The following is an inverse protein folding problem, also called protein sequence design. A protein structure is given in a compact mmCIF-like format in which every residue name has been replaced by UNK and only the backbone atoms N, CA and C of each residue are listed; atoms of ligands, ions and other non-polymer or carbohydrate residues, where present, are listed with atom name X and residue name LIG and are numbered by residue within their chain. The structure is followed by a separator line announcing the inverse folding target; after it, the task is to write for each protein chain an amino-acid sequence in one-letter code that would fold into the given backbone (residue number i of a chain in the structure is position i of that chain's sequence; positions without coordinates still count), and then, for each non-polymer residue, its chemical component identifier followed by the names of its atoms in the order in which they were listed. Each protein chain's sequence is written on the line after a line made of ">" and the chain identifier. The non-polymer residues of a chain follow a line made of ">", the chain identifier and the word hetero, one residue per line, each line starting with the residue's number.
data_IF_990378998882
#
_entry.id   IF_990378998882
#
_cell.length_a   1.000
_cell.length_b   1.000
_cell.length_c   1.000
_cell.angle_alpha   90.00
_cell.angle_beta   90.00
_cell.angle_gamma   90.00
#
_symmetry.space_group_name_H-M   'P 1'
#
loop_
_entity.id
_entity.type
_entity.pdbx_description
1 polymer ?
#
# COMPACT_ATOMS: atom_id res chain seq x y z
N UNK A 1 11.52 3.30 -13.45
CA UNK A 1 12.02 2.89 -14.58
C UNK A 1 13.23 2.22 -14.21
N UNK A 2 13.41 1.39 -14.74
CA UNK A 2 14.64 0.71 -15.22
C UNK A 2 15.68 1.97 -15.87
N UNK A 3 16.98 2.62 -15.25
CA UNK A 3 17.24 3.64 -15.87
C UNK A 3 18.53 2.88 -17.43
N UNK A 4 18.61 1.56 -17.20
CA UNK A 4 18.67 0.90 -18.61
C UNK A 4 17.85 0.62 -19.64
N UNK A 5 16.75 0.63 -19.61
CA UNK A 5 15.76 0.13 -20.80
C UNK A 5 14.81 0.82 -21.05
N UNK A 6 14.57 2.27 -19.79
CA UNK A 6 13.37 3.08 -20.49
C UNK A 6 11.97 2.00 -19.62
N UNK A 7 12.06 0.43 -19.54
CA UNK A 7 10.73 -0.55 -18.94
C UNK A 7 10.51 0.18 -17.60
N UNK A 8 9.11 0.17 -17.47
CA UNK A 8 8.34 0.45 -16.78
C UNK A 8 8.29 -0.93 -15.76
N UNK A 9 8.54 -0.50 -14.33
CA UNK A 9 9.17 -1.50 -13.60
C UNK A 9 7.52 -1.96 -13.47
N UNK A 10 6.71 -1.06 -12.67
CA UNK A 10 5.45 -1.00 -12.19
C UNK A 10 4.92 0.21 -12.14
N UNK A 11 3.30 0.09 -12.19
CA UNK A 11 1.90 1.15 -12.47
C UNK A 11 1.14 0.76 -12.01
N UNK A 12 0.58 1.59 -11.01
CA UNK A 12 -1.08 1.94 -10.48
C UNK A 12 -2.09 2.62 -11.69
N UNK A 13 -2.83 2.35 -11.50
CA UNK A 13 -4.02 2.93 -12.34
C UNK A 13 -5.35 2.87 -11.14
N UNK A 14 -5.93 4.42 -10.94
CA UNK A 14 -6.56 4.41 -9.90
C UNK A 14 -7.73 5.46 -10.75
N UNK A 15 -8.67 5.11 -9.97
CA UNK A 15 -10.25 5.46 -10.50
C UNK A 15 -11.25 6.13 -8.89
N UNK A 16 -11.21 7.19 -8.72
CA UNK A 16 -11.84 7.87 -7.56
C UNK A 16 -11.03 7.16 -6.18
N UNK A 17 -9.55 7.39 -6.58
CA UNK A 17 -8.80 6.63 -5.17
C UNK A 17 -8.64 5.63 -4.97
N UNK A 18 -9.43 4.82 -5.72
CA UNK A 18 -9.19 3.25 -5.28
C UNK A 18 -8.26 2.37 -6.56
N UNK A 19 -7.28 1.79 -6.40
CA UNK A 19 -6.30 0.92 -7.53
C UNK A 19 -7.31 -0.08 -8.10
N UNK A 20 -7.65 -0.30 -9.20
CA UNK A 20 -8.51 -0.66 -10.05
C UNK A 20 -7.34 -1.51 -11.09
N UNK A 21 -5.95 -0.92 -10.96
CA UNK A 21 -5.31 -1.80 -12.37
C UNK A 21 -3.60 -2.02 -11.86
N UNK A 22 -3.46 -2.59 -11.59
CA UNK A 22 -1.54 -2.86 -12.13
C UNK A 22 -1.10 -3.65 -12.80
N UNK A 23 -0.21 -2.70 -13.62
CA UNK A 23 0.73 -2.77 -14.33
C UNK A 23 2.25 -3.62 -14.05
N UNK A 24 2.75 -4.11 -14.04
CA UNK A 24 4.25 -4.72 -13.90
C UNK A 24 4.93 -5.77 -15.02
N UNK A 25 6.10 -5.21 -15.56
CA UNK A 25 6.94 -5.51 -16.52
C UNK A 25 5.93 -5.63 -17.64
N UNK A 26 5.15 -4.89 -18.23
CA UNK A 26 4.52 -5.11 -18.96
C UNK A 26 2.93 -5.64 -18.94
N UNK A 27 2.60 -6.31 -18.43
CA UNK A 27 1.72 -7.29 -17.82
C UNK A 27 0.39 -6.52 -17.09
N UNK A 28 -0.42 -6.59 -17.21
CA UNK A 28 -2.02 -6.28 -16.18
C UNK A 28 -2.87 -7.05 -15.55
N UNK A 29 -2.55 -6.28 -14.54
CA UNK A 29 -3.57 -7.57 -13.26
C UNK A 29 -4.57 -6.41 -12.87
N UNK A 30 -5.54 -7.06 -12.74
CA UNK A 30 -7.09 -6.33 -12.24
C UNK A 30 -6.82 -6.14 -10.64
N UNK A 31 -7.05 -5.00 -9.98
CA UNK A 31 -7.12 -4.98 -8.41
C UNK A 31 -8.40 -5.28 -7.86
N UNK A 32 -8.12 -5.92 -6.53
CA UNK A 32 -9.99 -6.65 -6.03
C UNK A 32 -9.68 -6.12 -4.92
N UNK A 33 -10.40 -4.78 -4.39
CA UNK A 33 -10.32 -4.23 -3.09
C UNK A 33 -11.63 -4.59 -2.33
N UNK A 34 -11.65 -4.74 -0.69
CA UNK A 34 -12.89 -4.54 -0.20
C UNK A 34 -13.65 -3.39 -0.28
N UNK A 35 -14.88 -3.40 0.72
CA UNK A 35 -15.18 -1.89 0.62
C UNK A 35 -14.27 -0.59 1.45
N UNK A 36 -13.49 -0.76 1.85
CA UNK A 36 -12.46 0.54 2.33
C UNK A 36 -11.37 0.87 1.45
N UNK A 37 -11.64 -0.01 0.25
CA UNK A 37 -10.35 0.48 -1.24
C UNK A 37 -8.86 -0.89 -0.79
N UNK A 38 -8.88 -1.51 0.14
CA UNK A 38 -7.85 -2.60 0.55
C UNK A 38 -7.78 -3.91 -0.38
N UNK A 39 -6.78 -3.12 -0.96
CA UNK A 39 -6.47 -4.43 -2.19
C UNK A 39 -6.31 -6.01 -1.34
N UNK A 40 -7.20 -6.74 -1.99
CA UNK A 40 -7.10 -8.32 -1.27
C UNK A 40 -6.73 -9.35 -2.13
N UNK A 41 -6.73 -9.14 -3.55
CA UNK A 41 -6.19 -9.86 -4.70
C UNK A 41 -5.76 -9.48 -5.71
N UNK A 42 -5.17 -9.51 -6.75
CA UNK A 42 -4.76 -9.94 -8.37
C UNK A 42 -4.76 -10.64 -8.55
N UNK A 43 -5.60 -10.26 -10.39
CA UNK A 43 -5.85 -11.37 -11.07
C UNK A 43 -5.04 -11.00 -12.73
N UNK A 44 -4.81 -12.46 -13.43
CA UNK A 44 -4.49 -11.37 -14.42
C UNK A 44 -5.67 -11.44 -15.36
N UNK A 45 -5.46 -10.85 -16.59
CA UNK A 45 -6.22 -11.05 -18.22
C UNK A 45 -7.17 -12.45 -18.19
N UNK A 46 -6.33 -13.76 -17.74
CA UNK A 46 -6.92 -14.61 -17.52
C UNK A 46 -8.09 -15.17 -16.48
N UNK A 47 -7.89 -14.37 -15.63
CA UNK A 47 -8.54 -14.56 -14.14
C UNK A 47 -7.96 -15.13 -13.49
N UNK A 48 -6.79 -15.14 -13.62
CA UNK A 48 -6.04 -16.38 -12.34
C UNK A 48 -5.35 -15.57 -11.54
N UNK A 49 -5.20 -16.08 -10.17
CA UNK A 49 -4.95 -15.20 -8.88
C UNK A 49 -3.62 -15.21 -8.88
N UNK A 50 -2.74 -13.77 -9.51
CA UNK A 50 -1.28 -13.54 -9.39
C UNK A 50 -0.90 -13.23 -8.08
N UNK A 51 -1.57 -12.54 -7.41
CA UNK A 51 -1.29 -12.06 -5.78
C UNK A 51 -2.45 -12.27 -5.00
N UNK A 52 -2.95 -12.09 -3.79
CA UNK A 52 -3.58 -12.75 -2.44
C UNK A 52 -2.96 -12.19 -1.67
N UNK A 53 -3.67 -11.38 -0.71
CA UNK A 53 -3.48 -11.09 0.80
C UNK A 53 -4.72 -11.12 1.87
N UNK A 54 -4.41 -12.16 3.03
CA UNK A 54 -4.57 -11.91 4.16
C UNK A 54 -4.31 -11.28 4.83
N UNK A 55 -5.36 -10.74 5.79
CA UNK A 55 -4.80 -9.09 6.69
C UNK A 55 -5.39 -10.06 8.20
N UNK A 56 -4.10 -9.27 8.97
CA UNK A 56 -4.93 -9.23 10.30
C UNK A 56 -5.94 -8.35 10.78
N UNK A 57 -6.24 -7.91 11.93
CA UNK A 57 -6.97 -6.73 12.25
C UNK A 57 -6.32 -5.22 12.24
N UNK A 58 -5.37 -5.72 12.32
CA UNK A 58 -4.32 -4.63 12.61
C UNK A 58 -3.65 -4.32 11.35
N UNK A 59 -3.42 -4.92 9.94
CA UNK A 59 -3.26 -5.29 8.56
C UNK A 59 -1.68 -5.52 8.79
N UNK A 60 -1.60 -6.97 9.76
CA UNK A 60 -0.27 -7.54 9.11
C UNK A 60 -0.64 -8.39 7.86
N UNK A 61 -0.14 -8.50 6.74
CA UNK A 61 -0.87 -9.06 5.80
C UNK A 61 -0.03 -10.48 5.59
N UNK A 62 -0.30 -11.65 5.39
CA UNK A 62 0.08 -12.68 4.84
C UNK A 62 -0.37 -12.84 3.05
N UNK A 63 0.71 -12.63 2.31
CA UNK A 63 1.25 -12.59 0.85
C UNK A 63 0.89 -14.28 -0.03
N UNK A 64 0.28 -14.66 -0.64
CA UNK A 64 0.43 -15.44 -1.67
C UNK A 64 0.77 -14.82 -2.86
N UNK A 65 1.48 -15.60 -3.66
CA UNK A 65 2.12 -14.47 -4.92
C UNK A 65 2.39 -15.54 -5.96
N UNK A 66 1.90 -15.72 -7.37
CA UNK A 66 2.70 -16.35 -8.36
C UNK A 66 3.62 -15.09 -9.33
N UNK A 67 4.62 -14.60 -8.85
CA UNK A 67 5.64 -13.88 -9.15
C UNK A 67 5.40 -12.20 -9.53
N UNK A 68 4.11 -11.99 -8.89
CA UNK A 68 3.46 -10.69 -8.84
C UNK A 68 4.01 -10.06 -7.45
N UNK A 69 4.81 -8.87 -7.32
CA UNK A 69 5.04 -8.01 -5.99
C UNK A 69 4.08 -7.02 -6.64
N UNK A 70 2.86 -6.90 -5.30
CA UNK A 70 2.40 -5.40 -4.82
C UNK A 70 2.01 -5.26 -3.82
N UNK A 71 2.72 -4.22 -3.59
CA UNK A 71 2.97 -3.49 -2.02
C UNK A 71 1.81 -2.74 -1.69
N UNK A 72 0.82 -2.10 -1.82
CA UNK A 72 -0.02 -1.73 -1.54
C UNK A 72 -0.97 -2.27 -0.79
N UNK A 73 -1.24 -1.58 0.84
CA UNK A 73 -2.01 -2.62 2.09
C UNK A 73 -3.21 -1.68 2.23
N UNK A 74 -3.10 -1.40 3.66
CA UNK A 74 -4.80 -0.46 3.91
C UNK A 74 -4.48 0.80 3.33
N UNK A 75 -5.73 1.59 3.18
CA UNK A 75 -5.90 2.70 2.52
C UNK A 75 -4.63 3.64 2.78
N UNK A 76 -3.69 4.25 1.96
CA UNK A 76 -2.71 5.30 1.88
C UNK A 76 -0.90 4.29 2.93
N UNK A 77 -0.96 2.96 2.41
CA UNK A 77 -0.05 2.24 3.50
C UNK A 77 0.53 1.50 2.06
N UNK A 78 1.87 1.48 1.89
CA UNK A 78 3.10 0.99 1.54
C UNK A 78 3.81 -0.19 2.26
N UNK A 79 4.17 -0.93 1.56
CA UNK A 79 4.91 -2.03 2.18
C UNK A 79 6.05 -2.07 1.85
N UNK A 80 7.58 -1.75 3.06
CA UNK A 80 8.73 -1.25 2.53
C UNK A 80 9.46 -2.81 3.29
N UNK A 81 10.04 -3.54 2.19
CA UNK A 81 10.47 -4.76 2.18
C UNK A 81 11.47 -4.78 3.05
N UNK A 82 12.14 -4.32 3.03
CA UNK A 82 13.32 -3.84 3.84
C UNK A 82 13.15 -4.17 5.69
N UNK A 83 12.42 -3.07 5.91
CA UNK A 83 11.84 -3.19 7.25
C UNK A 83 11.14 -3.60 7.64
N UNK A 84 10.14 -4.46 7.12
CA UNK A 84 8.65 -5.21 6.78
C UNK A 84 7.38 -3.60 7.91
N UNK A 85 8.14 -3.01 7.40
CA UNK A 85 6.79 -1.73 8.42
C UNK A 85 5.88 -1.34 6.95
N UNK A 86 4.99 0.03 7.46
CA UNK A 86 3.81 -0.14 6.56
C UNK A 86 4.18 1.45 6.45
N UNK A 87 4.94 2.17 5.17
CA UNK A 87 5.06 3.20 4.94
C UNK A 87 3.74 4.49 4.83
N UNK A 88 3.25 5.24 5.67
CA UNK A 88 2.34 5.91 5.22
C UNK A 88 2.55 7.36 5.32
N UNK A 89 2.91 7.85 4.28
CA UNK A 89 3.39 9.16 3.67
C UNK A 89 4.39 9.82 5.55
N UNK A 90 4.98 10.24 5.46
CA UNK A 90 5.91 10.26 6.60
C UNK A 90 5.78 9.80 8.32
N UNK A 91 5.00 9.04 7.49
CA UNK A 91 5.27 7.96 9.07
C UNK A 91 5.41 6.57 9.05
N UNK A 92 5.96 5.79 9.55
CA UNK A 92 6.29 4.34 9.74
C UNK A 92 5.07 3.64 10.41
N UNK A 93 4.39 2.53 10.09
CA UNK A 93 3.42 2.06 10.82
C UNK A 93 3.78 0.93 10.71
N UNK A 94 3.96 -0.13 12.13
CA UNK A 94 4.05 -1.05 12.65
C UNK A 94 2.82 -2.29 12.89
N UNK A 95 2.51 -3.29 11.73
CA UNK A 95 1.09 -3.87 11.43
C UNK A 95 1.68 -5.30 12.75
N UNK A 96 2.20 -5.53 13.45
CA UNK A 96 2.46 -6.40 14.23
C UNK A 96 2.22 -6.06 15.84
N UNK A 97 2.00 -4.57 15.71
CA UNK A 97 1.53 -3.77 17.02
C UNK A 97 0.56 -3.02 16.73
N UNK A 98 0.36 -2.84 15.77
CA UNK A 98 -1.14 -1.72 15.62
C UNK A 98 -0.52 -0.52 15.37
N UNK A 99 0.54 -0.07 15.71
CA UNK A 99 1.10 1.46 15.89
C UNK A 99 1.58 1.95 14.87
N UNK A 100 1.85 3.59 14.88
CA UNK A 100 2.74 3.72 14.26
C UNK A 100 4.65 4.06 15.04
N UNK A 101 5.79 3.45 14.43
CA UNK A 101 6.34 3.42 15.14
C UNK A 101 7.33 5.43 15.63
N UNK A 102 6.79 6.26 14.94
CA UNK A 102 7.14 7.70 14.41
C UNK A 102 6.03 8.68 15.73
N UNK A 103 6.24 10.02 16.18
CA UNK A 103 4.96 10.62 16.57
C UNK A 103 4.72 11.36 15.90
N UNK A 104 3.24 11.79 15.71
CA UNK A 104 2.74 12.44 15.09
C UNK A 104 3.24 14.16 14.59
N UNK A 105 3.94 14.06 13.38
CA UNK A 105 4.57 15.40 13.14
C UNK A 105 3.73 16.42 13.93
N UNK A 106 2.17 16.71 13.92
CA UNK A 106 1.34 17.84 14.38
C UNK A 106 1.35 17.75 16.12
N UNK A 107 1.72 16.64 16.96
CA UNK A 107 1.65 16.76 17.92
C UNK A 107 0.26 16.37 18.45
N UNK A 108 0.09 17.11 19.95
CA UNK A 108 -0.89 16.58 20.75
C UNK A 108 -2.30 17.08 20.00
N UNK A 109 -2.33 17.94 18.93
CA UNK A 109 -3.51 18.68 18.36
C UNK A 109 -4.04 17.59 17.49
N UNK A 110 -3.41 16.13 17.42
CA UNK A 110 -4.15 14.91 16.44
C UNK A 110 -4.84 13.90 17.25
N UNK A 111 -5.16 14.43 18.42
CA UNK A 111 -5.53 13.01 19.74
C UNK A 111 -5.30 12.85 20.73
N UNK A 112 -5.41 12.53 21.83
CA UNK A 112 -5.34 11.79 22.62
C UNK A 112 -4.20 10.52 22.49
N UNK A 113 -4.35 9.97 21.61
CA UNK A 113 -3.02 8.79 20.77
C UNK A 113 -2.29 8.94 19.91
N UNK A 114 -1.86 9.88 19.50
CA UNK A 114 -0.41 9.80 18.74
C UNK A 114 0.28 8.84 17.81
N UNK A 115 -0.06 7.71 17.96
CA UNK A 115 0.66 6.28 17.58
C UNK A 115 -0.56 5.19 17.42
N UNK A 116 -2.04 5.76 17.61
CA UNK A 116 -3.06 4.77 16.98
C UNK A 116 -2.86 5.06 15.42
N UNK A 117 -4.00 3.90 14.94
CA UNK A 117 -4.21 3.93 13.61
C UNK A 117 -5.68 3.97 13.87
N UNK A 118 -6.56 5.22 13.92
CA UNK A 118 -7.75 5.99 13.84
C UNK A 118 -7.85 4.88 12.46
N UNK A 119 -9.10 4.09 12.40
CA UNK A 119 -9.70 3.44 11.34
C UNK A 119 -10.81 4.41 11.04
N UNK A 120 -11.15 5.54 11.73
CA UNK A 120 -12.00 6.37 12.09
C UNK A 120 -12.25 7.97 11.38
N UNK A 121 -11.55 8.47 10.44
CA UNK A 121 -12.03 9.59 9.93
C UNK A 121 -11.59 9.73 8.46
N UNK A 122 -12.72 9.62 7.81
CA UNK A 122 -13.59 10.20 6.81
C UNK A 122 -12.37 10.79 5.67
N UNK A 123 -12.11 10.29 4.48
CA UNK A 123 -11.30 11.24 3.34
C UNK A 123 -10.42 11.96 3.96
N UNK A 124 -8.84 11.15 3.68
CA UNK A 124 -7.55 12.07 3.45
C UNK A 124 -7.81 11.44 2.07
N UNK A 125 -8.29 11.47 0.93
CA UNK A 125 -8.21 11.01 0.20
C UNK A 125 -7.41 12.30 -0.93
N UNK A 126 -6.81 13.22 -0.64
CA UNK A 126 -5.74 13.97 -1.40
C UNK A 126 -4.49 14.07 -1.20
N UNK A 127 -4.53 12.87 -0.46
CA UNK A 127 -2.73 13.19 -0.56
C UNK A 127 -2.37 12.06 -1.71
N UNK A 128 -1.24 12.51 -2.67
CA UNK A 128 -0.89 12.37 -4.00
C UNK A 128 -0.13 10.51 -3.59
N UNK A 129 -0.32 9.79 -4.20
CA UNK A 129 -0.10 8.14 -4.77
C UNK A 129 0.59 7.90 -3.88
N UNK A 130 1.89 7.25 -3.39
CA UNK A 130 2.61 6.92 -3.08
C UNK A 130 3.61 6.85 -3.94
N UNK A 131 4.95 7.39 -3.95
CA UNK A 131 5.73 7.72 -4.95
C UNK A 131 5.83 6.55 -5.68
N UNK A 132 6.29 6.65 -6.73
CA UNK A 132 6.36 5.47 -7.81
C UNK A 132 7.85 4.82 -7.41
N UNK A 133 7.71 3.52 -7.37
CA UNK A 133 8.91 2.27 -7.31
C UNK A 133 10.72 3.35 -7.70
N UNK A 134 10.57 4.15 -8.02
CA UNK A 134 11.77 4.91 -9.06
C UNK A 134 12.76 6.30 -7.41
N UNK A 135 11.12 6.43 -6.51
CA UNK A 135 11.93 7.70 -5.23
C UNK A 135 12.25 6.36 -3.80
N UNK A 136 13.19 7.00 -3.65
CA UNK A 136 13.64 6.02 -1.91
C UNK A 136 12.52 6.56 -1.12
N UNK A 137 11.94 5.26 -0.42
CA UNK A 137 11.77 5.87 0.77
C UNK A 137 12.16 6.53 2.04
N UNK A 138 12.08 7.59 2.54
CA UNK A 138 12.75 8.13 3.64
C UNK A 138 13.05 7.49 4.88
N UNK A 139 14.23 7.00 5.11
CA UNK A 139 14.34 6.35 6.61
C UNK A 139 14.60 7.04 7.71
#
# INVERSE_FOLDING_TARGET
>A
MDAATGTLLAEYIWLDGTPIAFVQSGQTYHVHVDHLGTPKALTDTSGQVAWKADYSPFGKATITSQGSTFNLRFPGQYFDAETGLHYNWHRYYDPETGRYITSDPIGLAGGINTYAYDNYLTIRMDGPAPPPYSQPIPH
#
